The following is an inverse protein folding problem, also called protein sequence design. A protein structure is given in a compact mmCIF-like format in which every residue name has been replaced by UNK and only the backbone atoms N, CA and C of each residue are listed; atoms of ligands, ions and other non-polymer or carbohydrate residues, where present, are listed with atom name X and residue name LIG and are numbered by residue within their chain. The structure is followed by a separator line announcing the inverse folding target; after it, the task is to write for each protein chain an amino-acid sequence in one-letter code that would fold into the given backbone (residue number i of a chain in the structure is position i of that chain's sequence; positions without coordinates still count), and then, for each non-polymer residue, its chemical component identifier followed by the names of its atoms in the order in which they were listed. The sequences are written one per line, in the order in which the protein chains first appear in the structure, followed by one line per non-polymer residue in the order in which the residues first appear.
data_IF_314028948858
#
_entry.id   IF_314028948858
#
_cell.length_a   1.000
_cell.length_b   1.000
_cell.length_c   1.000
_cell.angle_alpha   90.00
_cell.angle_beta   90.00
_cell.angle_gamma   90.00
#
_symmetry.space_group_name_H-M   'P 1'
#
loop_
_entity.id
_entity.type
_entity.pdbx_description
1 polymer ?
#
# COMPACT_ATOMS: atom_id res chain seq x y z
N UNK A 1 -36.70 20.71 -25.82
CA UNK A 1 -36.81 21.98 -24.98
C UNK A 1 -35.59 21.32 -24.05
N UNK A 2 -34.48 21.98 -23.68
CA UNK A 2 -33.41 21.71 -23.13
C UNK A 2 -34.27 22.38 -21.39
N UNK A 3 -34.40 21.43 -20.73
CA UNK A 3 -34.23 21.62 -19.31
C UNK A 3 -32.84 22.47 -18.43
N UNK A 4 -33.36 23.56 -18.30
CA UNK A 4 -32.26 24.31 -17.37
C UNK A 4 -32.23 23.89 -16.55
N UNK A 5 -31.11 22.93 -15.65
CA UNK A 5 -31.11 22.62 -14.75
C UNK A 5 -31.58 23.72 -13.25
N UNK A 6 -32.13 24.03 -12.68
CA UNK A 6 -31.88 24.99 -11.62
C UNK A 6 -30.99 25.09 -10.36
N UNK A 7 -30.94 26.27 -10.03
CA UNK A 7 -29.47 26.39 -8.68
C UNK A 7 -29.74 25.49 -7.71
N UNK A 8 -30.99 25.16 -7.39
CA UNK A 8 -31.68 24.03 -5.88
C UNK A 8 -31.19 23.03 -6.72
N UNK A 9 -31.86 22.58 -7.52
CA UNK A 9 -31.48 20.85 -8.15
C UNK A 9 -29.94 20.65 -8.43
N UNK A 10 -29.32 21.65 -9.12
CA UNK A 10 -27.76 21.86 -9.06
C UNK A 10 -27.11 21.64 -7.65
N UNK A 11 -27.30 22.34 -6.81
CA UNK A 11 -26.94 22.33 -5.59
C UNK A 11 -27.55 20.95 -5.06
N UNK A 12 -28.51 20.61 -4.98
CA UNK A 12 -28.49 19.42 -3.70
C UNK A 12 -28.22 18.34 -4.88
N UNK A 13 -28.09 18.24 -6.08
CA UNK A 13 -26.95 17.00 -6.50
C UNK A 13 -25.61 16.85 -6.03
N UNK A 14 -25.05 18.08 -6.21
CA UNK A 14 -23.56 18.37 -5.75
C UNK A 14 -23.87 17.67 -4.46
N UNK A 15 -24.40 18.46 -3.37
CA UNK A 15 -24.20 17.92 -1.68
C UNK A 15 -24.81 16.67 -1.77
N UNK A 16 -25.88 16.17 -2.26
CA UNK A 16 -26.75 14.78 -2.14
C UNK A 16 -25.28 13.73 -3.01
N UNK A 17 -24.74 14.46 -3.98
CA UNK A 17 -23.78 13.55 -4.33
C UNK A 17 -22.18 13.31 -3.76
N UNK A 18 -21.99 14.13 -3.20
CA UNK A 18 -20.54 14.15 -1.89
C UNK A 18 -20.94 13.75 -1.06
N UNK A 19 -21.97 13.63 -0.58
CA UNK A 19 -22.37 13.02 0.67
C UNK A 19 -22.34 11.41 0.53
N UNK A 20 -22.98 10.98 -0.56
CA UNK A 20 -23.13 9.44 -1.03
C UNK A 20 -21.87 9.10 -0.99
N UNK A 21 -20.84 9.97 -1.55
CA UNK A 21 -19.66 9.18 -2.44
C UNK A 21 -18.51 9.41 -0.74
N UNK A 22 -18.88 10.43 -0.23
CA UNK A 22 -18.13 10.64 0.62
C UNK A 22 -18.37 9.34 1.53
N UNK A 23 -19.63 9.14 2.52
CA UNK A 23 -20.29 8.02 2.90
C UNK A 23 -19.35 6.69 2.51
N UNK A 24 -19.38 6.12 0.70
CA UNK A 24 -19.14 5.23 0.53
C UNK A 24 -17.16 5.08 1.09
N UNK A 25 -17.02 6.01 0.76
CA UNK A 25 -15.47 6.20 0.75
C UNK A 25 -14.74 5.93 2.76
N UNK A 26 -15.56 6.54 3.58
CA UNK A 26 -15.52 6.20 4.78
C UNK A 26 -15.86 5.08 4.60
N UNK A 27 -17.03 4.01 4.29
CA UNK A 27 -17.15 3.07 4.73
C UNK A 27 -16.17 1.86 4.02
N UNK A 28 -15.57 2.21 2.88
CA UNK A 28 -14.48 1.46 2.12
C UNK A 28 -13.18 1.29 3.51
N UNK A 29 -12.96 2.89 3.18
CA UNK A 29 -11.51 2.77 4.35
C UNK A 29 -11.63 2.21 5.60
N UNK A 30 -12.71 2.32 6.31
CA UNK A 30 -12.56 1.65 7.61
C UNK A 30 -12.94 0.48 7.42
N UNK A 31 -13.69 -0.63 6.40
CA UNK A 31 -13.69 -2.03 5.68
C UNK A 31 -12.05 -2.68 5.31
N UNK A 32 -11.40 -1.64 4.76
CA UNK A 32 -10.14 -2.12 4.42
C UNK A 32 -8.96 -1.90 5.39
N UNK A 33 -9.58 -0.52 6.33
CA UNK A 33 -8.65 -1.19 7.68
C UNK A 33 -8.87 -1.82 8.71
N UNK A 34 -10.03 -2.26 9.00
CA UNK A 34 -10.23 -3.15 9.73
C UNK A 34 -9.52 -4.87 9.16
N UNK A 35 -9.89 -4.97 7.40
CA UNK A 35 -8.95 -5.78 7.08
C UNK A 35 -7.82 -6.34 7.23
N UNK A 36 -7.19 -5.12 6.89
CA UNK A 36 -5.64 -5.34 7.01
C UNK A 36 -5.24 -5.21 8.51
N UNK A 37 -5.57 -4.77 9.34
CA UNK A 37 -5.19 -5.05 10.78
C UNK A 37 -5.51 -6.52 11.18
N UNK A 38 -6.59 -7.01 10.80
CA UNK A 38 -7.31 -8.66 11.49
C UNK A 38 -7.30 -9.56 10.91
N UNK A 39 -7.42 -9.10 9.53
CA UNK A 39 -7.05 -10.87 8.69
C UNK A 39 -5.50 -10.07 7.99
N UNK A 40 -5.47 -10.10 7.50
CA UNK A 40 -4.12 -10.00 6.59
C UNK A 40 -2.71 -9.56 6.72
N UNK A 41 -2.29 -8.85 8.20
CA UNK A 41 -1.72 -8.77 8.97
C UNK A 41 -1.46 -9.68 10.42
N UNK A 42 -0.55 -10.62 10.37
CA UNK A 42 -0.36 -11.45 11.12
C UNK A 42 0.91 -10.41 12.02
N UNK A 43 0.12 -10.16 13.54
CA UNK A 43 1.07 -9.47 14.72
C UNK A 43 2.32 -10.44 15.14
N UNK A 44 2.05 -11.58 14.97
CA UNK A 44 2.81 -12.48 15.50
C UNK A 44 4.29 -12.34 14.56
N UNK A 45 4.46 -12.14 13.21
CA UNK A 45 5.31 -12.03 12.57
C UNK A 45 6.05 -10.57 12.42
N UNK A 46 5.52 -9.76 12.85
CA UNK A 46 6.40 -8.19 13.15
C UNK A 46 7.02 -8.29 14.07
N UNK A 47 7.98 -8.92 14.14
CA UNK A 47 9.52 -8.98 14.75
C UNK A 47 10.46 -7.36 14.73
N UNK A 48 11.45 -7.83 15.58
CA UNK A 48 12.00 -6.28 15.63
C UNK A 48 13.01 -6.06 14.49
N UNK A 49 13.46 -7.24 14.27
CA UNK A 49 13.92 -7.90 12.72
C UNK A 49 13.67 -7.01 11.26
N UNK A 50 12.29 -7.23 11.50
CA UNK A 50 11.34 -6.61 10.58
C UNK A 50 11.02 -5.14 10.68
N UNK A 51 10.91 -4.63 11.88
CA UNK A 51 10.97 -3.00 12.11
C UNK A 51 11.88 -2.69 11.86
N UNK A 52 12.92 -2.99 11.99
CA UNK A 52 14.46 -2.46 11.79
C UNK A 52 14.88 -2.47 10.27
N UNK A 53 13.71 -3.63 9.45
CA UNK A 53 14.19 -3.45 8.07
C UNK A 53 12.95 -2.35 7.12
N UNK A 54 12.30 -1.96 7.91
CA UNK A 54 11.17 -1.26 7.52
C UNK A 54 11.85 -0.18 7.48
N UNK A 55 12.47 -0.03 8.75
CA UNK A 55 13.63 1.66 9.28
C UNK A 55 14.33 1.84 7.94
N UNK A 56 15.03 0.65 7.90
CA UNK A 56 15.85 1.10 6.59
C UNK A 56 15.25 1.04 5.42
N UNK A 57 14.65 0.58 4.89
CA UNK A 57 14.00 1.14 3.63
C UNK A 57 13.09 2.44 3.56
N UNK A 58 12.76 2.86 4.97
CA UNK A 58 11.79 4.00 4.55
C UNK A 58 13.29 5.65 4.97
N UNK A 59 14.03 5.15 5.83
CA UNK A 59 15.36 6.02 5.83
C UNK A 59 16.51 5.67 4.41
N UNK A 60 16.13 5.20 3.89
CA UNK A 60 17.01 5.22 2.31
C UNK A 60 16.29 5.20 1.90
N UNK A 61 14.85 5.44 1.44
CA UNK A 61 13.65 6.18 0.52
C UNK A 61 13.66 5.41 -0.70
N UNK A 62 13.82 3.88 -0.46
CA UNK A 62 13.68 2.94 -1.44
C UNK A 62 12.37 3.01 -2.28
N UNK A 63 11.30 3.74 -1.36
CA UNK A 63 9.95 3.84 -2.14
C UNK A 63 9.49 4.76 -3.52
N UNK A 64 10.91 5.50 -3.68
CA UNK A 64 10.99 6.52 -4.59
C UNK A 64 11.06 6.01 -5.64
N UNK A 65 11.86 4.32 -5.75
CA UNK A 65 12.19 4.13 -7.03
C UNK A 65 11.36 2.44 -7.10
N UNK A 66 10.84 1.53 -6.25
CA UNK A 66 10.52 0.54 -5.75
C UNK A 66 9.09 0.43 -5.38
N UNK A 67 8.64 -0.29 -5.81
CA UNK A 67 7.20 -0.81 -5.33
C UNK A 67 7.74 -2.11 -4.39
N UNK A 68 6.83 -1.71 -2.97
CA UNK A 68 6.79 -3.22 -2.28
C UNK A 68 5.04 -3.37 -1.54
N UNK A 69 4.49 -4.61 -2.58
CA UNK A 69 3.20 -5.27 -2.73
C UNK A 69 2.01 -4.18 -3.38
N UNK A 70 2.60 -3.37 -4.68
CA UNK A 70 1.94 -2.15 -5.43
C UNK A 70 2.43 -0.60 -4.16
N UNK A 71 2.59 -0.92 -3.57
CA UNK A 71 3.15 0.43 -2.73
C UNK A 71 4.52 1.37 -3.22
N UNK A 72 4.53 2.55 -4.38
CA UNK A 72 5.92 3.09 -4.56
C UNK A 72 6.12 3.35 -5.99
N UNK A 73 7.18 3.31 -6.31
CA UNK A 73 7.11 3.94 -7.68
C UNK A 73 7.45 3.14 -8.68
N UNK A 74 6.62 2.75 -9.64
CA UNK A 74 7.05 2.37 -10.04
C UNK A 74 8.78 2.18 -11.87
N UNK A 75 9.31 2.72 -11.04
CA UNK A 75 10.67 3.22 -11.70
C UNK A 75 11.64 2.00 -11.74
N UNK A 76 11.65 1.14 -10.45
CA UNK A 76 12.45 0.26 -10.65
C UNK A 76 11.79 -1.16 -10.05
N UNK A 77 12.13 -2.66 -9.92
CA UNK A 77 11.54 -3.78 -10.06
C UNK A 77 10.65 -3.58 -8.90
N UNK A 78 9.59 -4.72 -8.15
CA UNK A 78 8.86 -4.81 -7.34
C UNK A 78 9.61 -5.52 -6.34
N UNK A 79 9.56 -5.47 -5.48
CA UNK A 79 10.91 -6.40 -4.03
C UNK A 79 9.66 -6.96 -2.96
N UNK A 80 8.70 -7.14 -3.15
CA UNK A 80 7.84 -7.76 -2.31
C UNK A 80 8.18 -9.12 -2.09
N UNK A 81 8.67 -9.80 -3.44
CA UNK A 81 9.06 -11.40 -3.32
C UNK A 81 10.55 -11.45 -3.81
N UNK A 82 10.90 -10.35 -3.68
CA UNK A 82 12.75 -10.30 -3.88
C UNK A 82 13.34 -11.52 -2.91
N UNK A 83 13.40 -11.80 -1.74
CA UNK A 83 13.92 -12.42 -1.14
C UNK A 83 13.73 -14.30 -1.38
N UNK A 84 12.40 -14.48 -2.17
CA UNK A 84 11.97 -15.99 -2.08
C UNK A 84 13.00 -16.22 -3.52
N UNK A 85 12.92 -14.79 -4.76
CA UNK A 85 12.83 -15.18 -5.93
C UNK A 85 14.95 -15.65 -5.73
N UNK A 86 15.63 -14.93 -4.53
CA UNK A 86 16.86 -15.12 -4.41
C UNK A 86 17.04 -16.38 -3.40
N UNK A 87 16.60 -16.86 -3.63
CA UNK A 87 16.69 -18.49 -3.03
C UNK A 87 16.91 -18.31 -1.66
N UNK A 88 15.96 -17.11 -0.77
CA UNK A 88 16.74 -17.01 1.33
C UNK A 88 16.04 -18.08 1.57
N UNK A 89 15.02 -18.57 1.52
CA UNK A 89 14.50 -19.89 2.08
C UNK A 89 15.30 -20.84 2.05
N UNK A 90 15.47 -21.37 0.35
CA UNK A 90 17.08 -22.35 0.39
C UNK A 90 18.55 -22.27 0.87
N UNK A 91 18.91 -21.14 0.81
CA UNK A 91 20.43 -20.67 0.77
C UNK A 91 20.12 -19.52 1.53
N UNK A 92 19.98 -19.13 3.02
CA UNK A 92 20.42 -17.57 3.40
C UNK A 92 21.33 -17.32 3.47
N UNK A 93 23.01 -17.93 3.47
CA UNK A 93 24.04 -17.07 2.98
C UNK A 93 23.97 -16.66 1.51
N UNK A 94 23.78 -17.05 0.89
CA UNK A 94 23.77 -16.63 -0.62
C UNK A 94 23.08 -16.05 -1.04
N UNK A 95 21.73 -15.95 -0.20
CA UNK A 95 20.75 -14.79 -0.31
C UNK A 95 21.21 -13.31 0.29
N UNK A 96 21.76 -13.26 1.02
CA UNK A 96 22.27 -12.10 2.33
C UNK A 96 23.50 -11.67 1.27
N UNK A 97 23.79 -12.59 0.96
CA UNK A 97 25.25 -11.49 -0.07
C UNK A 97 24.68 -11.18 -1.11
N UNK A 98 24.00 -11.81 -2.08
CA UNK A 98 23.64 -11.44 -3.41
C UNK A 98 22.24 -9.64 -2.96
N UNK A 99 22.04 -10.03 -1.74
CA UNK A 99 21.23 -8.84 -0.87
C UNK A 99 22.42 -7.61 -0.82
N UNK A 100 23.37 -7.70 0.18
CA UNK A 100 24.86 -6.77 0.10
C UNK A 100 25.12 -6.31 -0.95
N UNK A 101 25.30 -7.16 -1.97
CA UNK A 101 26.13 -6.85 -3.47
C UNK A 101 24.99 -6.03 -3.97
N UNK A 102 23.84 -6.02 -4.00
CA UNK A 102 22.86 -5.40 -4.78
C UNK A 102 22.46 -3.57 -3.81
N UNK A 103 22.29 -4.00 -2.72
CA UNK A 103 22.28 -2.09 -2.17
C UNK A 103 23.64 -1.35 -1.77
#
# INVERSE_FOLDING_TARGET
MAERLTKSAARNVFYGGSAFFFAIFIGLTAHSHYYMVTTSTDATTLTSSVARGKHVWEKNSCINCHTLLGEGAYFAPEVGNVWDRWGGNEDLAAARETLKAWM
#
